data_IF_459583413089
#
_entry.id   IF_459583413089
#
_cell.length_a   1.000
_cell.length_b   1.000
_cell.length_c   1.000
_cell.angle_alpha   90.00
_cell.angle_beta   90.00
_cell.angle_gamma   90.00
#
_symmetry.space_group_name_H-M   'P 1'
#
loop_
_entity.id
_entity.type
_entity.pdbx_description
1 polymer ?
#
# COMPACT_ATOMS: atom_id res chain seq x y z
N UNK A 1 -28.76 -9.45 -0.03
CA UNK A 1 -27.43 -8.71 -0.95
C UNK A 1 -27.33 -7.89 -0.42
N UNK A 2 -26.40 -7.70 0.65
CA UNK A 2 -25.46 -6.89 1.75
C UNK A 2 -23.97 -6.99 1.28
N UNK A 3 -23.08 -6.24 0.93
CA UNK A 3 -22.16 -6.27 0.86
C UNK A 3 -21.10 -5.77 1.48
N UNK A 4 -20.36 -6.35 2.13
CA UNK A 4 -19.32 -6.40 3.17
C UNK A 4 -19.36 -4.85 4.33
N UNK A 5 -19.96 -5.25 5.18
CA UNK A 5 -19.99 -4.84 6.48
C UNK A 5 -19.33 -5.61 7.21
N UNK A 6 -17.79 -5.41 7.10
CA UNK A 6 -16.16 -6.23 7.58
C UNK A 6 -15.93 -5.12 8.55
N UNK A 7 -16.58 -3.93 9.25
CA UNK A 7 -16.21 -2.86 10.16
C UNK A 7 -17.09 -2.46 10.90
N UNK A 8 -18.39 -3.59 11.48
CA UNK A 8 -19.46 -3.21 12.45
C UNK A 8 -18.78 -3.12 13.73
N UNK A 9 -18.39 -1.77 14.06
CA UNK A 9 -18.70 -0.94 15.57
C UNK A 9 -17.49 -0.58 16.22
N UNK A 10 -16.28 -0.89 15.74
CA UNK A 10 -15.05 -0.29 16.65
C UNK A 10 -14.15 0.17 15.55
N UNK A 11 -13.27 1.19 16.35
CA UNK A 11 -12.72 2.32 15.60
C UNK A 11 -12.21 1.99 13.87
N UNK A 12 -12.65 3.21 13.19
CA UNK A 12 -12.07 3.60 12.09
C UNK A 12 -10.90 3.70 12.48
N UNK A 13 -9.69 2.98 11.52
CA UNK A 13 -8.40 2.96 11.91
C UNK A 13 -7.96 4.35 11.97
N UNK A 14 -7.39 5.03 13.34
CA UNK A 14 -6.61 6.40 13.00
C UNK A 14 -5.87 6.22 11.97
N UNK A 15 -6.21 7.58 11.25
CA UNK A 15 -4.91 7.65 10.28
C UNK A 15 -3.30 7.47 10.58
N UNK A 16 -3.16 7.31 12.07
CA UNK A 16 -1.65 7.33 12.19
C UNK A 16 -1.41 5.63 11.88
N UNK A 17 -2.42 4.90 12.25
CA UNK A 17 -2.65 3.41 12.74
C UNK A 17 -1.82 2.67 10.82
N UNK A 18 -2.75 4.03 9.90
CA UNK A 18 -1.86 3.25 8.53
C UNK A 18 -0.60 4.05 8.22
N UNK A 19 -0.69 4.79 8.80
CA UNK A 19 0.82 5.76 8.58
C UNK A 19 1.99 4.60 8.91
N UNK A 20 1.70 4.67 10.19
CA UNK A 20 2.57 3.69 10.85
C UNK A 20 2.95 2.06 10.18
N UNK A 21 1.65 1.31 9.72
CA UNK A 21 1.68 0.44 8.66
C UNK A 21 2.49 0.25 7.39
N UNK A 22 2.30 1.53 6.87
CA UNK A 22 2.66 1.70 5.29
C UNK A 22 4.54 2.06 5.89
N UNK A 23 4.66 2.69 6.51
CA UNK A 23 6.12 2.59 7.31
C UNK A 23 6.97 1.54 7.77
N UNK A 24 6.16 0.72 8.66
CA UNK A 24 6.70 -0.94 8.47
C UNK A 24 6.56 -1.60 7.01
N UNK A 25 5.58 -1.80 5.87
CA UNK A 25 5.78 -2.16 4.88
C UNK A 25 6.39 -1.67 3.80
N UNK A 26 7.07 -0.28 3.91
CA UNK A 26 7.98 0.15 3.11
C UNK A 26 9.27 -0.51 3.63
N UNK A 27 9.91 -0.42 4.85
CA UNK A 27 11.02 -0.65 5.20
C UNK A 27 10.70 -1.89 4.68
N UNK A 28 10.14 -3.39 4.76
CA UNK A 28 10.15 -4.67 4.81
C UNK A 28 10.34 -5.03 3.20
N UNK A 29 9.88 -4.00 2.19
CA UNK A 29 9.49 -3.81 0.68
C UNK A 29 10.98 -3.19 0.38
N UNK A 30 11.86 -2.39 0.89
CA UNK A 30 13.34 -1.88 0.86
C UNK A 30 14.26 -2.90 1.16
N UNK A 31 14.21 -3.48 2.05
CA UNK A 31 15.13 -4.84 2.84
C UNK A 31 14.94 -6.12 1.40
N UNK A 32 13.76 -6.36 1.09
CA UNK A 32 13.66 -7.53 0.29
C UNK A 32 13.94 -7.01 -1.43
N UNK A 33 13.51 -5.85 -1.69
CA UNK A 33 13.92 -5.54 -3.49
C UNK A 33 15.55 -4.21 -3.51
N UNK A 34 16.16 -4.59 -2.46
CA UNK A 34 17.62 -3.85 -2.93
C UNK A 34 17.20 -2.35 -2.19
N UNK A 35 16.39 -1.46 -2.06
CA UNK A 35 15.60 -0.25 -1.88
C UNK A 35 15.28 0.25 -2.98
N UNK A 36 14.45 -0.78 -3.79
CA UNK A 36 13.19 0.12 -4.61
C UNK A 36 12.35 0.30 -3.92
N UNK A 37 11.94 1.28 -4.19
CA UNK A 37 10.26 1.89 -3.74
C UNK A 37 9.12 1.56 -4.45
N UNK A 38 8.13 0.57 -4.00
CA UNK A 38 7.22 0.45 -4.57
C UNK A 38 5.90 1.07 -4.17
N UNK A 39 5.77 2.03 -2.71
CA UNK A 39 5.04 2.60 -2.51
C UNK A 39 4.86 4.46 -2.74
N UNK A 40 4.17 4.62 -3.35
CA UNK A 40 3.98 6.43 -3.38
C UNK A 40 3.38 6.68 -2.31
N UNK A 41 3.26 7.94 -1.83
CA UNK A 41 2.54 8.88 -0.89
C UNK A 41 2.12 9.86 -2.06
N UNK A 42 0.61 9.74 -2.05
CA UNK A 42 -0.05 10.73 -2.43
C UNK A 42 -0.99 11.81 -1.72
N UNK A 43 -0.33 12.90 -1.17
CA UNK A 43 -1.08 13.98 -0.25
C UNK A 43 -2.47 13.99 -0.44
N UNK A 44 -3.13 14.07 0.27
CA UNK A 44 -4.62 13.66 0.63
C UNK A 44 -5.48 12.98 -0.16
N UNK A 45 -4.72 12.13 -0.93
CA UNK A 45 -5.57 10.81 -1.28
C UNK A 45 -5.09 9.59 -0.78
N UNK A 46 -3.92 9.08 -0.24
CA UNK A 46 -3.59 8.02 0.33
C UNK A 46 -2.01 7.80 -0.11
N UNK A 47 -2.35 6.23 -0.29
CA UNK A 47 -0.85 5.90 -0.91
C UNK A 47 -1.67 4.79 -2.10
N UNK A 48 -0.39 4.71 -3.01
CA UNK A 48 -0.99 3.90 -4.16
C UNK A 48 0.71 2.93 -4.31
N UNK A 49 0.24 1.49 -4.43
CA UNK A 49 1.21 0.51 -4.73
C UNK A 49 1.74 0.41 -5.67
N UNK A 50 2.63 0.72 -6.60
CA UNK A 50 3.19 0.12 -7.60
C UNK A 50 3.49 -0.88 -7.86
N UNK A 51 2.97 -1.82 -8.91
CA UNK A 51 3.68 -3.29 -8.96
C UNK A 51 4.68 -3.66 -9.97
N UNK A 52 6.14 -3.76 -9.21
CA UNK A 52 7.01 -3.49 -9.57
C UNK A 52 7.12 -4.63 -11.24
N UNK A 53 5.81 -5.44 -11.84
CA UNK A 53 5.59 -5.78 -12.77
C UNK A 53 5.66 -4.71 -14.00
N UNK A 54 5.36 -3.33 -14.15
CA UNK A 54 5.12 -2.59 -14.76
C UNK A 54 5.95 -2.19 -15.67
N UNK A 55 7.34 -2.94 -15.15
CA UNK A 55 8.39 -2.40 -16.74
C UNK A 55 8.29 -4.13 -17.28
N UNK A 56 7.65 -5.09 -16.83
CA UNK A 56 7.99 -6.67 -16.83
C UNK A 56 7.03 -7.06 -17.74
N UNK A 57 5.41 -6.38 -17.61
CA UNK A 57 4.47 -6.68 -18.77
C UNK A 57 4.90 -5.43 -19.90
N UNK A 58 5.31 -4.33 -20.34
CA UNK A 58 5.76 -3.88 -21.38
C UNK A 58 6.37 -4.31 -22.11
N UNK A 59 7.41 -5.04 -21.63
CA UNK A 59 8.16 -5.61 -22.45
C UNK A 59 7.44 -7.54 -23.15
N UNK A 60 6.48 -7.71 -22.68
CA UNK A 60 5.93 -8.76 -22.95
C UNK A 60 4.66 -8.38 -24.07
N UNK A 61 5.08 -7.59 -24.60
CA UNK A 61 3.94 -7.05 -25.89
C UNK A 61 4.75 -6.41 -27.06
#
# INVERSE_FOLDING_TARGET
MKPNHLYGGMDEPELKIIDVFICKLRKKLANASSGKNYIETVWGRGYVLHDGVSEMRALAS
#
